data_IF_592937964416
#
_entry.id   IF_592937964416
#
_cell.length_a   1.000
_cell.length_b   1.000
_cell.length_c   1.000
_cell.angle_alpha   90.00
_cell.angle_beta   90.00
_cell.angle_gamma   90.00
#
_symmetry.space_group_name_H-M   'P 1'
#
loop_
_entity.id
_entity.type
_entity.pdbx_description
1 polymer ?
#
# COMPACT_ATOMS: atom_id res chain seq x y z
N UNK A 1 -22.82 -19.98 -7.01
CA UNK A 1 -22.27 -18.73 -6.32
C UNK A 1 -21.27 -18.56 -6.90
N UNK A 2 -20.65 -19.03 -7.31
CA UNK A 2 -19.22 -18.14 -7.85
C UNK A 2 -19.20 -16.96 -8.10
N UNK A 3 -19.80 -17.10 -9.57
CA UNK A 3 -20.36 -15.32 -9.92
C UNK A 3 -20.50 -14.35 -9.07
N UNK A 4 -21.25 -14.27 -7.70
CA UNK A 4 -22.38 -13.77 -6.82
C UNK A 4 -20.75 -12.94 -6.02
N UNK A 5 -19.80 -13.81 -5.37
CA UNK A 5 -18.99 -12.87 -4.75
C UNK A 5 -17.85 -12.37 -5.73
N UNK A 6 -17.62 -12.47 -6.80
CA UNK A 6 -16.53 -12.10 -7.46
C UNK A 6 -17.16 -10.81 -8.00
N UNK A 7 -18.54 -10.93 -8.51
CA UNK A 7 -19.32 -9.66 -8.57
C UNK A 7 -19.05 -8.59 -7.50
N UNK A 8 -19.41 -9.16 -6.44
CA UNK A 8 -19.39 -8.25 -5.21
C UNK A 8 -18.12 -7.32 -4.96
N UNK A 9 -16.53 -8.41 -4.79
CA UNK A 9 -15.84 -7.90 -4.78
C UNK A 9 -15.54 -7.01 -5.57
N UNK A 10 -15.54 -7.16 -7.51
CA UNK A 10 -15.87 -6.00 -8.13
C UNK A 10 -16.64 -4.38 -7.87
N UNK A 11 -17.92 -4.93 -7.56
CA UNK A 11 -18.88 -3.95 -6.87
C UNK A 11 -17.82 -2.89 -5.64
N UNK A 12 -17.63 -3.42 -4.79
CA UNK A 12 -16.43 -2.78 -3.74
C UNK A 12 -15.48 -1.92 -4.39
N UNK A 13 -14.69 -2.77 -4.75
CA UNK A 13 -13.65 -2.48 -5.95
C UNK A 13 -14.08 -1.04 -6.49
N UNK A 14 -15.04 -0.72 -7.30
CA UNK A 14 -15.45 0.21 -8.64
C UNK A 14 -15.54 0.97 -7.25
N UNK A 15 -16.82 0.90 -6.13
CA UNK A 15 -16.80 1.49 -5.48
C UNK A 15 -16.21 2.70 -4.11
N UNK A 16 -15.10 1.97 -4.03
CA UNK A 16 -13.85 2.35 -3.19
C UNK A 16 -13.39 3.39 -4.25
N UNK A 17 -13.28 2.72 -5.79
CA UNK A 17 -12.45 3.66 -6.23
C UNK A 17 -13.01 4.52 -6.95
N UNK A 18 -13.58 5.08 -7.24
CA UNK A 18 -14.81 6.31 -7.49
C UNK A 18 -14.61 6.91 -6.25
N UNK A 19 -14.93 6.69 -4.82
CA UNK A 19 -14.74 7.87 -3.84
C UNK A 19 -13.40 7.87 -3.34
N UNK A 20 -12.57 7.43 -3.93
CA UNK A 20 -11.21 7.55 -3.78
C UNK A 20 -10.71 8.79 -4.76
N UNK A 21 -11.43 8.46 -6.10
CA UNK A 21 -10.80 8.97 -7.53
C UNK A 21 -11.70 10.92 -7.17
N UNK A 22 -13.03 10.70 -6.28
CA UNK A 22 -13.64 11.57 -6.30
C UNK A 22 -12.62 12.72 -5.38
N UNK A 23 -12.71 12.07 -4.14
CA UNK A 23 -11.64 12.89 -3.26
C UNK A 23 -10.29 13.40 -3.22
N UNK A 24 -9.40 12.39 -4.48
CA UNK A 24 -8.29 12.95 -4.32
C UNK A 24 -8.41 13.87 -5.55
N UNK A 25 -9.10 14.32 -6.50
CA UNK A 25 -9.73 14.91 -7.21
C UNK A 25 -9.49 16.18 -6.80
N UNK A 26 -10.47 16.13 -5.65
CA UNK A 26 -10.85 17.57 -5.27
C UNK A 26 -9.70 18.27 -3.94
N UNK A 27 -9.61 17.08 -3.45
CA UNK A 27 -8.36 17.83 -2.81
C UNK A 27 -6.93 17.49 -3.19
N UNK A 28 -6.88 17.34 -4.24
CA UNK A 28 -5.35 17.67 -4.98
C UNK A 28 -4.55 16.34 -4.68
N UNK A 29 -4.73 15.30 -3.41
CA UNK A 29 -4.15 14.40 -2.78
C UNK A 29 -3.06 13.55 -3.95
N UNK A 30 -2.00 13.97 -3.70
CA UNK A 30 -0.74 13.41 -4.77
C UNK A 30 0.75 13.49 -3.55
N UNK A 31 1.15 12.30 -3.57
CA UNK A 31 2.83 12.29 -2.80
C UNK A 31 3.39 12.97 -3.34
N UNK A 32 4.10 13.29 -4.37
CA UNK A 32 4.44 14.18 -5.56
C UNK A 32 4.25 15.46 -4.88
N UNK A 33 3.25 15.58 -5.06
CA UNK A 33 2.81 17.37 -4.90
C UNK A 33 3.11 17.42 -3.33
N UNK A 34 2.51 16.90 -2.58
CA UNK A 34 2.97 16.57 -0.86
C UNK A 34 4.62 17.17 -0.67
N UNK A 35 5.31 15.92 -1.43
CA UNK A 35 6.51 16.44 -1.28
C UNK A 35 7.01 17.52 -1.90
N UNK A 36 7.00 18.08 -2.88
CA UNK A 36 7.00 19.27 -3.50
C UNK A 36 6.56 20.54 -3.15
N UNK A 37 5.63 20.64 -2.15
CA UNK A 37 4.88 21.90 -1.36
C UNK A 37 5.80 21.95 -0.58
N UNK A 38 6.45 21.26 -0.04
CA UNK A 38 7.05 20.99 1.75
C UNK A 38 8.29 21.48 0.63
N UNK A 39 9.28 20.91 -0.21
CA UNK A 39 10.49 21.63 -0.74
C UNK A 39 10.46 22.58 -1.14
N UNK A 40 9.74 22.83 -2.01
CA UNK A 40 10.01 24.16 -2.98
C UNK A 40 9.18 25.49 -2.03
N UNK A 41 8.06 25.30 -1.53
CA UNK A 41 7.06 26.04 -1.12
C UNK A 41 7.14 26.30 0.59
N UNK A 42 7.63 25.22 1.25
CA UNK A 42 7.28 25.66 2.23
C UNK A 42 6.21 25.35 2.82
N UNK A 43 4.98 24.61 2.08
CA UNK A 43 3.48 24.46 2.75
C UNK A 43 3.41 22.57 3.11
N UNK A 44 3.43 22.19 4.49
CA UNK A 44 3.14 21.28 4.94
C UNK A 44 1.80 20.26 4.59
N UNK A 45 0.84 21.39 4.18
CA UNK A 45 -0.45 20.87 5.05
C UNK A 45 -1.12 19.47 3.93
N UNK A 46 -0.47 19.33 2.71
CA UNK A 46 -0.42 18.42 2.22
C UNK A 46 -0.01 17.23 2.57
N UNK A 47 1.55 17.81 2.76
CA UNK A 47 2.20 16.34 3.68
C UNK A 47 1.16 15.72 5.07
N UNK A 48 0.74 16.81 5.65
CA UNK A 48 0.26 16.25 7.14
C UNK A 48 -0.97 15.51 6.73
N UNK A 49 -1.64 15.83 5.59
CA UNK A 49 -2.78 15.10 4.81
C UNK A 49 -2.82 13.87 4.47
N UNK A 50 -1.25 13.53 3.67
CA UNK A 50 -1.01 12.23 3.42
C UNK A 50 -0.31 11.72 4.81
N UNK A 51 0.19 12.07 5.72
CA UNK A 51 0.52 11.07 6.89
C UNK A 51 -0.54 10.83 7.71
N UNK A 52 -1.52 11.80 7.71
CA UNK A 52 -2.66 11.68 8.60
C UNK A 52 -3.69 10.39 7.86
N UNK A 53 -3.77 9.94 6.71
CA UNK A 53 -4.04 8.74 6.00
C UNK A 53 -3.41 7.79 6.42
N UNK A 54 -2.02 8.07 5.85
CA UNK A 54 -1.11 6.48 6.67
C UNK A 54 -1.64 6.65 8.06
N UNK A 55 -1.52 7.45 9.18
CA UNK A 55 -1.93 6.70 10.24
C UNK A 55 -3.49 6.46 10.63
N UNK A 56 -4.36 6.57 9.97
CA UNK A 56 -5.50 6.34 9.83
C UNK A 56 -5.86 4.69 9.58
N UNK A 57 -4.56 4.39 8.52
CA UNK A 57 -4.80 3.29 7.77
C UNK A 57 -3.75 2.00 8.98
N UNK A 58 -2.47 2.87 9.22
CA UNK A 58 -2.10 1.81 10.08
C UNK A 58 -3.16 1.83 11.57
N UNK A 59 -3.52 2.61 12.17
CA UNK A 59 -4.44 1.94 13.08
C UNK A 59 -5.80 1.01 12.95
N UNK A 60 -6.32 1.48 11.72
CA UNK A 60 -7.36 0.73 11.23
C UNK A 60 -6.93 -0.43 10.78
N UNK A 61 -6.24 -1.05 10.32
CA UNK A 61 -5.48 -2.18 10.04
C UNK A 61 -5.11 -3.17 11.38
N UNK A 62 -4.07 -2.42 12.16
CA UNK A 62 -3.73 -2.45 13.44
C UNK A 62 -4.93 -3.72 14.13
N UNK A 63 -6.23 -2.41 14.03
CA UNK A 63 -7.58 -3.00 14.65
C UNK A 63 -8.03 -3.91 14.41
N UNK A 64 -8.06 -4.39 12.95
CA UNK A 64 -8.38 -5.12 11.92
C UNK A 64 -7.40 -7.11 12.41
N UNK A 65 -6.29 -6.52 12.37
CA UNK A 65 -5.27 -7.50 13.07
C UNK A 65 -5.37 -7.82 14.00
N UNK A 66 -5.72 -6.96 15.66
CA UNK A 66 -6.01 -7.32 16.59
C UNK A 66 -7.76 -7.49 16.85
N UNK A 67 -8.21 -7.54 16.34
CA UNK A 67 -9.51 -8.26 16.34
C UNK A 67 -9.28 -9.72 15.63
N UNK A 68 -8.43 -10.04 14.90
CA UNK A 68 -8.67 -11.46 14.41
C UNK A 68 -9.88 -11.50 12.81
N UNK A 69 -10.23 -10.17 12.47
CA UNK A 69 -10.63 -9.69 11.31
C UNK A 69 -10.51 -10.04 9.67
N UNK A 70 -9.16 -10.15 9.95
CA UNK A 70 -8.03 -9.78 8.46
C UNK A 70 -7.27 -11.19 8.59
N UNK A 71 -7.05 -11.81 7.51
CA UNK A 71 -5.42 -13.06 8.09
C UNK A 71 -4.19 -12.09 7.31
N UNK A 72 -3.54 -11.98 7.74
CA UNK A 72 -1.97 -11.25 7.36
C UNK A 72 -0.86 -11.93 6.83
N UNK A 73 -1.48 -13.15 7.30
CA UNK A 73 -0.27 -14.37 6.66
C UNK A 73 -0.53 -14.59 5.15
N UNK A 74 -1.90 -13.64 4.41
CA UNK A 74 -1.80 -14.10 2.98
C UNK A 74 -0.85 -12.68 2.11
N UNK A 75 0.17 -12.21 3.04
CA UNK A 75 1.14 -11.47 2.23
C UNK A 75 2.27 -11.73 2.13
N UNK A 76 2.39 -12.88 3.29
CA UNK A 76 3.70 -13.82 2.89
C UNK A 76 4.30 -14.37 1.81
N UNK A 77 3.14 -14.97 0.75
CA UNK A 77 3.99 -15.59 0.04
C UNK A 77 3.40 -14.73 -1.17
N UNK A 78 4.22 -15.61 -2.82
CA UNK A 78 3.67 -14.83 -4.03
C UNK A 78 2.58 -15.30 -4.05
N UNK A 79 1.64 -16.29 -4.08
CA UNK A 79 0.57 -17.26 -4.33
C UNK A 79 -0.34 -16.19 -4.04
N UNK A 80 -0.51 -15.34 -2.81
CA UNK A 80 -1.37 -14.75 -2.23
C UNK A 80 -1.33 -13.27 -2.46
N UNK A 81 -0.11 -13.26 -2.47
CA UNK A 81 0.83 -11.57 -2.45
C UNK A 81 2.08 -11.14 -3.43
N UNK A 82 1.59 -10.65 -5.22
CA UNK A 82 2.90 -10.85 -5.70
C UNK A 82 2.93 -9.52 -6.16
N UNK A 83 4.09 -8.35 -5.62
CA UNK A 83 5.48 -9.40 -4.44
C UNK A 83 5.03 -9.43 -3.59
N UNK A 84 5.48 -10.17 -2.43
CA UNK A 84 5.63 -10.54 -1.02
C UNK A 84 6.19 -9.50 -0.20
N UNK A 85 5.20 -8.91 1.01
CA UNK A 85 5.75 -7.85 1.73
C UNK A 85 5.87 -8.20 3.10
N UNK A 86 5.54 -9.47 3.63
CA UNK A 86 5.59 -9.69 4.46
C UNK A 86 6.54 -10.95 4.88
N UNK A 87 7.11 -11.09 4.00
CA UNK A 87 8.39 -12.65 3.67
C UNK A 87 9.83 -12.36 5.03
N UNK A 88 10.29 -13.41 4.43
CA UNK A 88 10.76 -13.48 5.63
C UNK A 88 12.76 -12.80 4.86
N UNK A 89 12.36 -12.53 3.84
CA UNK A 89 13.98 -12.27 3.08
C UNK A 89 13.57 -11.07 2.46
N UNK A 90 14.25 -9.98 3.41
CA UNK A 90 14.69 -8.45 3.32
C UNK A 90 15.24 -8.07 2.06
N UNK A 91 14.74 -8.39 1.07
CA UNK A 91 15.58 -7.43 -0.01
C UNK A 91 15.79 -6.12 -0.38
N UNK A 92 16.49 -5.32 0.68
CA UNK A 92 16.90 -4.26 0.76
C UNK A 92 16.75 -3.25 -0.16
N UNK A 93 17.99 -3.94 -1.05
CA UNK A 93 18.12 -2.72 -2.16
C UNK A 93 16.91 -3.13 -3.67
N UNK A 94 15.97 -3.75 -3.39
CA UNK A 94 14.83 -3.71 -4.36
C UNK A 94 14.34 -1.82 -3.68
N UNK A 95 14.13 -1.93 -2.28
CA UNK A 95 13.37 -0.92 -1.82
C UNK A 95 13.97 0.22 -2.26
N UNK A 96 15.68 0.49 -2.13
CA UNK A 96 16.48 1.36 -2.34
C UNK A 96 16.22 2.12 -4.08
N UNK A 97 16.32 1.00 -4.67
CA UNK A 97 16.52 1.24 -6.07
C UNK A 97 15.48 1.92 -6.79
N UNK A 98 14.50 0.77 -6.26
CA UNK A 98 12.92 1.07 -7.05
C UNK A 98 12.44 2.03 -6.38
N UNK A 99 12.97 2.37 -4.76
CA UNK A 99 12.62 3.51 -4.98
C UNK A 99 13.10 5.15 -5.43
N UNK A 100 14.25 4.99 -5.48
CA UNK A 100 14.90 5.84 -6.68
C UNK A 100 14.69 6.12 -7.95
N UNK A 101 14.40 4.98 -8.05
CA UNK A 101 13.64 5.11 -9.92
C UNK A 101 12.68 5.39 -9.92
N UNK A 102 11.72 5.03 -9.19
CA UNK A 102 10.51 5.60 -8.91
C UNK A 102 10.05 7.22 -8.57
N UNK A 103 10.46 7.59 -7.70
CA UNK A 103 10.98 8.68 -7.64
C UNK A 103 11.56 9.98 -8.84
N UNK A 104 12.33 9.51 -9.61
CA UNK A 104 13.12 10.03 -10.68
C UNK A 104 11.74 10.14 -11.93
N UNK A 105 11.05 8.96 -11.99
CA UNK A 105 9.98 8.58 -12.82
C UNK A 105 8.75 9.69 -12.74
N UNK A 106 7.98 10.10 -11.10
CA UNK A 106 7.61 10.84 -10.52
C UNK A 106 8.05 12.28 -11.33
N UNK A 107 9.24 13.00 -11.19
CA UNK A 107 9.72 14.01 -11.44
C UNK A 107 9.47 14.22 -12.87
N UNK A 108 9.93 13.04 -13.83
CA UNK A 108 9.70 13.22 -15.45
C UNK A 108 8.80 13.02 -16.22
N UNK A 109 7.67 12.46 -15.19
CA UNK A 109 6.22 12.21 -15.80
C UNK A 109 5.16 13.07 -15.02
N UNK A 110 5.71 14.01 -14.31
CA UNK A 110 5.19 15.37 -13.75
C UNK A 110 4.51 15.11 -13.16
N UNK A 111 4.29 13.86 -12.14
CA UNK A 111 3.17 13.12 -11.65
C UNK A 111 3.33 12.35 -10.73
N UNK A 112 2.50 11.87 -9.59
CA UNK A 112 2.23 10.45 -9.05
C UNK A 112 1.61 9.42 -10.03
N UNK A 113 1.37 8.00 -9.53
CA UNK A 113 0.73 7.24 -10.68
C UNK A 113 -0.75 7.48 -10.38
N UNK A 114 -1.26 7.87 -9.29
CA UNK A 114 -2.70 8.11 -8.33
C UNK A 114 -2.67 10.03 -9.59
N UNK A 115 -2.33 10.87 -9.46
CA UNK A 115 -2.08 12.05 -9.66
C UNK A 115 -2.63 11.83 -11.28
N UNK A 116 -1.57 10.83 -12.13
CA UNK A 116 -2.06 11.01 -13.48
C UNK A 116 -3.23 10.00 -13.90
N UNK A 117 -3.74 8.97 -12.79
CA UNK A 117 -5.05 8.34 -13.33
C UNK A 117 -6.33 9.82 -13.12
N UNK A 118 -6.31 10.82 -12.25
CA UNK A 118 -6.84 11.68 -11.98
C UNK A 118 -7.04 12.51 -12.85
N UNK A 119 -6.13 13.29 -13.27
CA UNK A 119 -5.81 14.20 -14.54
C UNK A 119 -5.99 13.29 -16.37
N UNK A 120 -6.13 11.87 -16.29
CA UNK A 120 -6.30 11.17 -17.34
C UNK A 120 -7.99 11.59 -17.20
N UNK A 121 -8.93 11.07 -16.15
CA UNK A 121 -10.09 11.70 -16.16
C UNK A 121 -10.53 12.84 -16.23
N UNK A 122 -9.50 13.86 -16.07
CA UNK A 122 -10.07 15.36 -16.50
C UNK A 122 -9.86 15.41 -17.78
N UNK A 123 -9.50 14.66 -18.28
CA UNK A 123 -9.34 14.62 -20.65
C UNK A 123 -7.47 14.95 -20.51
N UNK A 124 -6.61 14.65 -19.88
CA UNK A 124 -5.47 15.21 -20.48
C UNK A 124 -4.74 13.90 -21.27
N UNK A 125 -4.54 14.52 -22.01
CA UNK A 125 -4.08 13.42 -23.30
C UNK A 125 -2.51 13.01 -22.96
N UNK A 126 -1.47 13.61 -22.43
CA UNK A 126 -0.28 13.40 -21.55
C UNK A 126 -0.56 12.08 -20.56
N UNK A 127 -1.25 12.24 -19.73
CA UNK A 127 -1.75 10.86 -18.68
C UNK A 127 -1.93 9.81 -19.30
N UNK A 128 -2.72 10.01 -20.59
CA UNK A 128 -3.13 8.72 -21.56
C UNK A 128 -1.47 7.92 -21.61
N UNK A 129 -0.88 9.13 -22.26
CA UNK A 129 0.46 7.95 -22.66
C UNK A 129 1.40 7.58 -21.36
N UNK A 130 1.76 8.43 -20.23
CA UNK A 130 2.09 8.08 -19.34
C UNK A 130 1.51 6.34 -18.30
N UNK A 131 0.02 6.70 -18.50
CA UNK A 131 -0.38 5.97 -17.95
C UNK A 131 -0.03 4.11 -18.37
N UNK A 132 -0.34 4.71 -20.06
CA UNK A 132 0.24 3.38 -21.21
C UNK A 132 1.69 2.96 -20.70
N UNK A 133 2.42 3.39 -20.95
CA UNK A 133 3.75 2.79 -20.55
C UNK A 133 3.99 2.74 -18.87
N UNK A 134 3.84 3.12 -18.40
CA UNK A 134 3.24 2.81 -16.63
C UNK A 134 2.67 1.27 -16.74
N UNK A 135 1.31 0.67 -17.54
CA UNK A 135 0.61 -0.11 -17.57
C UNK A 135 1.45 -1.51 -18.04
N UNK A 136 2.49 -1.04 -19.17
CA UNK A 136 2.90 -1.95 -20.04
C UNK A 136 4.07 -2.26 -19.45
N UNK A 137 5.16 -1.43 -18.65
CA UNK A 137 6.31 -1.43 -17.58
C UNK A 137 5.54 -2.18 -16.58
N UNK A 138 4.29 -2.46 -15.74
CA UNK A 138 3.83 -3.20 -14.81
C UNK A 138 3.73 -3.95 -14.82
N UNK A 139 3.37 -4.38 -16.66
CA UNK A 139 3.29 -5.79 -17.02
C UNK A 139 4.33 -6.78 -17.12
N UNK A 140 5.14 -5.91 -18.04
CA UNK A 140 6.22 -6.95 -17.91
C UNK A 140 7.20 -7.20 -16.73
N UNK A 141 6.65 -6.30 -16.03
CA UNK A 141 7.65 -6.55 -14.52
C UNK A 141 7.05 -7.47 -13.78
N UNK A 142 5.63 -8.05 -13.51
CA UNK A 142 4.84 -8.99 -12.76
C UNK A 142 4.36 -9.78 -13.39
N UNK A 143 4.47 -10.43 -14.88
CA UNK A 143 4.26 -11.47 -15.75
C UNK A 143 4.87 -11.69 -16.84
N UNK A 144 6.46 -11.30 -16.59
CA UNK A 144 7.67 -11.86 -17.44
C UNK A 144 9.06 -11.82 -16.42
N UNK A 145 9.56 -12.79 -16.54
CA UNK A 145 10.79 -12.97 -15.97
C UNK A 145 11.66 -12.04 -15.72
N UNK A 146 11.43 -10.63 -16.69
CA UNK A 146 12.53 -9.52 -16.76
C UNK A 146 12.53 -8.97 -15.39
N UNK A 147 11.59 -8.74 -14.53
CA UNK A 147 11.98 -8.22 -12.79
C UNK A 147 12.54 -9.56 -12.67
N UNK A 148 13.12 -10.58 -12.49
CA UNK A 148 13.74 -11.77 -11.65
C UNK A 148 15.45 -10.88 -12.43
N UNK A 149 15.36 -11.18 -13.86
CA UNK A 149 16.35 -11.25 -14.74
C UNK A 149 17.20 -9.59 -14.74
N UNK A 150 16.57 -8.81 -14.73
CA UNK A 150 17.17 -7.70 -14.33
C UNK A 150 17.40 -7.02 -12.68
N UNK A 151 16.66 -7.27 -12.55
CA UNK A 151 16.42 -6.90 -11.08
C UNK A 151 16.80 -7.89 -9.88
N UNK A 152 16.24 -8.74 -9.76
CA UNK A 152 15.92 -10.08 -8.71
C UNK A 152 17.33 -10.40 -8.49
N UNK A 153 17.54 -11.01 -9.84
CA UNK A 153 18.86 -11.64 -9.91
C UNK A 153 20.70 -11.59 -9.16
N UNK A 154 20.76 -10.25 -9.11
CA UNK A 154 22.08 -9.72 -8.61
C UNK A 154 21.57 -9.10 -7.29
N UNK A 155 20.50 -8.73 -6.85
CA UNK A 155 19.82 -8.05 -5.41
C UNK A 155 19.44 -9.18 -4.84
N UNK A 156 19.02 -10.49 -4.67
CA UNK A 156 18.46 -11.38 -4.23
C UNK A 156 20.25 -12.19 -3.21
N UNK A 157 21.29 -12.12 -3.81
CA UNK A 157 22.39 -12.54 -2.92
C UNK A 157 22.94 -11.69 -2.06
N UNK A 158 22.26 -10.69 -2.33
CA UNK A 158 22.83 -9.41 -0.89
C UNK A 158 21.37 -9.61 -0.10
N UNK A 159 20.52 -10.10 -0.09
CA UNK A 159 19.31 -10.03 0.52
C UNK A 159 19.63 -10.80 2.51
N UNK A 160 18.79 -10.18 3.15
CA UNK A 160 18.69 -10.39 4.21
C UNK A 160 17.72 -11.44 4.47
N UNK A 161 18.57 -12.60 4.76
CA UNK A 161 17.13 -13.96 5.25
C UNK A 161 17.31 -13.77 6.82
N UNK A 162 15.94 -13.80 7.42
CA UNK A 162 15.50 -13.73 8.42
C UNK A 162 15.13 -14.94 9.05
N UNK A 163 14.79 -16.02 8.25
CA UNK A 163 14.78 -17.51 8.12
C UNK A 163 15.60 -18.27 9.06
N UNK A 164 16.81 -17.46 8.61
CA UNK A 164 17.91 -18.30 9.35
C UNK A 164 18.05 -18.09 10.83
N UNK A 165 17.25 -17.31 11.19
CA UNK A 165 17.57 -16.32 13.00
C UNK A 165 16.54 -17.04 13.22
N UNK A 166 15.39 -18.06 12.69
CA UNK A 166 14.33 -18.44 13.29
C UNK A 166 12.93 -16.95 13.80
N UNK A 167 13.39 -16.36 12.83
CA UNK A 167 11.62 -15.48 11.97
C UNK A 167 11.38 -15.72 11.35
N UNK A 168 9.92 -15.25 11.55
CA UNK A 168 9.29 -16.00 10.25
C UNK A 168 8.46 -14.88 8.97
N UNK A 169 8.70 -13.72 9.98
CA UNK A 169 8.80 -12.45 8.85
C UNK A 169 9.52 -11.22 8.85
N UNK A 170 10.12 -10.70 8.34
CA UNK A 170 10.04 -9.20 8.29
C UNK A 170 9.88 -7.98 8.82
N UNK A 171 8.65 -8.08 9.52
CA UNK A 171 7.65 -7.05 10.27
C UNK A 171 8.34 -6.93 11.53
N UNK A 172 8.09 -5.51 11.61
CA UNK A 172 9.08 -4.58 13.22
C UNK A 172 8.54 -5.68 14.22
N UNK A 173 7.51 -6.48 14.52
CA UNK A 173 6.96 -7.42 15.38
C UNK A 173 7.36 -8.84 15.46
N UNK A 174 7.91 -9.18 14.06
CA UNK A 174 8.52 -10.63 14.06
C UNK A 174 9.90 -10.32 14.31
N UNK A 175 10.53 -9.35 13.69
CA UNK A 175 11.88 -8.22 14.08
C UNK A 175 12.32 -8.70 15.76
N UNK A 176 11.54 -7.75 16.38
CA UNK A 176 11.11 -7.84 17.69
C UNK A 176 11.42 -8.87 18.65
N UNK A 177 10.09 -9.82 17.88
CA UNK A 177 10.52 -11.12 18.87
C UNK A 177 11.26 -12.05 18.81
N UNK A 178 12.44 -11.92 17.32
CA UNK A 178 13.39 -13.00 17.12
C UNK A 178 14.99 -12.50 17.86
N UNK A 179 14.36 -11.16 17.95
CA UNK A 179 15.94 -10.30 18.44
C UNK A 179 15.96 -10.55 19.72
N UNK A 180 14.56 -10.29 20.21
CA UNK A 180 14.21 -9.72 21.99
C UNK A 180 13.41 -11.04 22.77
N UNK A 181 13.03 -12.16 22.14
CA UNK A 181 12.83 -13.10 23.18
C UNK A 181 11.31 -12.57 23.23
N UNK A 182 10.53 -12.10 22.89
CA UNK A 182 9.13 -11.50 23.38
C UNK A 182 8.46 -11.91 22.15
N UNK A 183 7.56 -13.13 22.63
CA UNK A 183 6.03 -13.63 22.78
C UNK A 183 5.36 -12.46 20.90
N UNK A 184 5.15 -12.98 19.97
CA UNK A 184 4.61 -12.51 18.79
C UNK A 184 3.33 -12.54 19.07
N UNK A 185 2.47 -11.48 19.57
CA UNK A 185 1.37 -11.41 19.89
C UNK A 185 0.57 -10.32 19.12
N UNK A 186 -0.64 -10.57 18.44
CA UNK A 186 -1.11 -9.77 18.22
C UNK A 186 -1.47 -8.09 18.64
N UNK A 187 -1.88 -8.47 20.58
CA UNK A 187 -1.44 -7.25 21.05
C UNK A 187 -0.18 -6.32 21.12
N UNK A 188 1.21 -6.88 20.66
CA UNK A 188 1.97 -6.59 20.44
C UNK A 188 2.73 -5.95 19.20
N UNK A 189 1.96 -6.10 18.16
CA UNK A 189 1.60 -5.90 16.74
C UNK A 189 0.91 -4.05 16.77
N UNK A 190 -0.07 -4.40 17.90
CA UNK A 190 -1.09 -3.06 17.78
C UNK A 190 -0.53 -1.95 18.53
N UNK A 191 0.83 -2.70 19.92
CA UNK A 191 0.85 -1.41 20.31
C UNK A 191 2.15 -0.82 19.85
N UNK A 192 2.75 -1.65 19.25
CA UNK A 192 3.90 -0.84 17.82
C UNK A 192 3.09 0.12 16.92
N UNK A 193 2.26 -0.43 16.45
CA UNK A 193 1.23 0.63 15.59
C UNK A 193 1.14 1.77 16.01
N UNK A 194 0.31 2.01 17.54
CA UNK A 194 0.49 2.79 18.36
C UNK A 194 1.54 3.58 18.64
N UNK A 195 2.32 3.18 18.94
CA UNK A 195 3.40 3.86 19.34
C UNK A 195 4.26 4.79 17.55
N UNK A 196 4.38 4.17 16.96
CA UNK A 196 4.15 5.18 15.92
C UNK A 196 3.73 5.75 15.08
N UNK A 197 2.07 5.61 15.30
CA UNK A 197 0.75 6.43 14.71
C UNK A 197 0.84 7.87 15.72
N UNK A 198 0.86 7.62 16.95
CA UNK A 198 0.71 8.26 18.20
C UNK A 198 1.44 9.62 17.68
N UNK A 199 2.86 9.88 17.86
CA UNK A 199 3.54 11.19 17.59
C UNK A 199 3.17 11.62 16.27
N UNK A 200 3.19 10.58 15.09
CA UNK A 200 2.55 11.13 13.74
C UNK A 200 1.53 12.11 13.75
N UNK A 201 0.55 11.57 14.32
CA UNK A 201 -0.90 12.10 14.51
C UNK A 201 -0.81 13.68 15.79
N UNK A 202 0.20 13.05 16.57
CA UNK A 202 0.55 14.65 17.20
C UNK A 202 1.03 15.93 16.51
N UNK A 203 2.16 15.25 15.59
CA UNK A 203 2.99 16.35 14.54
C UNK A 203 1.85 16.97 13.76
N UNK A 204 1.04 16.23 12.97
CA UNK A 204 -0.09 16.43 12.38
C UNK A 204 -1.15 17.17 13.00
N UNK A 205 -1.55 16.99 13.71
CA UNK A 205 -2.72 17.68 14.36
C UNK A 205 -2.30 19.19 15.34
N UNK A 206 -0.74 19.17 15.62
CA UNK A 206 -0.01 20.38 15.89
C UNK A 206 0.00 21.56 15.41
N UNK A 207 -0.75 21.28 14.15
CA UNK A 207 -0.33 22.52 13.12
C UNK A 207 -1.76 23.23 13.13
N UNK A 208 -1.93 24.45 13.77
CA UNK A 208 -3.26 25.10 13.80
C UNK A 208 -3.92 25.23 12.15
N UNK A 209 -3.36 25.54 11.01
CA UNK A 209 -3.22 25.60 9.25
C UNK A 209 -4.07 24.24 8.60
N UNK A 210 -3.46 23.21 9.67
CA UNK A 210 -4.25 21.80 8.38
C UNK A 210 -5.32 21.51 9.36
N UNK A 211 -5.69 21.89 10.75
CA UNK A 211 -6.77 21.68 11.39
C UNK A 211 -8.12 22.29 10.78
N UNK A 212 -7.66 23.68 10.32
CA UNK A 212 -8.84 24.66 10.11
C UNK A 212 -9.11 24.61 8.63
N UNK A 213 -8.52 23.45 7.96
CA UNK A 213 -8.25 22.86 6.18
C UNK A 213 -9.06 21.79 6.21
N UNK A 214 -10.10 21.64 6.79
CA UNK A 214 -11.12 20.62 6.67
C UNK A 214 -11.26 19.80 5.30
N UNK A 215 -10.91 20.52 3.98
CA UNK A 215 -10.86 19.11 2.84
C UNK A 215 -9.80 19.16 2.83
N UNK A 216 -8.36 18.77 3.06
CA UNK A 216 -7.41 18.12 3.55
C UNK A 216 -7.60 17.22 4.58
N UNK A 217 -8.07 17.37 5.77
CA UNK A 217 -8.26 16.90 7.12
C UNK A 217 -9.49 15.46 6.69
N UNK A 218 -10.44 15.92 5.78
CA UNK A 218 -11.34 15.18 6.26
C UNK A 218 -10.90 14.14 4.50
N UNK A 219 -10.16 14.79 3.56
CA UNK A 219 -9.39 13.78 2.41
C UNK A 219 -8.36 12.79 3.03
N UNK A 220 -7.49 13.02 4.22
CA UNK A 220 -6.62 12.38 4.52
C UNK A 220 -7.53 10.96 5.39
N UNK A 221 -8.35 11.64 6.19
CA UNK A 221 -9.42 10.24 7.26
C UNK A 221 -9.85 9.28 6.34
N UNK A 222 -10.34 9.88 4.97
CA UNK A 222 -11.44 9.06 4.23
C UNK A 222 -10.14 8.63 3.58
N UNK A 223 -9.41 8.28 2.67
CA UNK A 223 -8.36 7.52 2.40
C UNK A 223 -7.82 6.81 2.79
N UNK A 224 -7.65 6.97 4.00
CA UNK A 224 -7.32 6.45 5.32
C UNK A 224 -8.12 4.99 5.82
N UNK A 225 -9.58 5.47 5.65
CA UNK A 225 -10.68 4.63 5.71
C UNK A 225 -10.81 3.67 4.73
N UNK A 226 -10.73 4.33 3.46
CA UNK A 226 -10.43 3.32 2.09
C UNK A 226 -9.76 2.45 2.54
N UNK A 227 -8.48 2.64 2.84
CA UNK A 227 -7.37 1.15 2.73
C UNK A 227 -7.78 0.54 3.62
N UNK A 228 -8.19 0.75 4.87
CA UNK A 228 -8.80 -0.01 5.89
C UNK A 228 -10.06 -1.47 5.30
N UNK A 229 -10.84 -0.20 4.52
CA UNK A 229 -12.18 -1.01 4.14
C UNK A 229 -11.50 -1.99 2.82
N UNK A 230 -10.15 -1.63 2.01
CA UNK A 230 -9.70 -2.84 1.00
C UNK A 230 -9.32 -3.22 2.14
N UNK A 231 -8.56 -3.49 2.85
CA UNK A 231 -8.18 -4.61 3.35
C UNK A 231 -8.69 -5.66 4.30
N UNK A 232 -10.31 -5.40 4.51
CA UNK A 232 -11.15 -5.58 5.33
C UNK A 232 -11.48 -6.40 3.70
N UNK A 233 -11.83 -5.95 2.90
CA UNK A 233 -12.66 -6.56 1.52
C UNK A 233 -11.63 -7.36 0.72
N UNK A 234 -10.55 -7.60 1.21
CA UNK A 234 -9.26 -8.72 0.39
C UNK A 234 -8.90 -9.55 1.44
N UNK A 235 -8.18 -9.11 2.20
CA UNK A 235 -8.23 -10.34 3.49
C UNK A 235 -9.16 -10.29 4.67
N UNK A 236 -10.27 -9.95 4.63
CA UNK A 236 -11.00 -10.42 5.58
C UNK A 236 -12.05 -12.12 5.02
N UNK A 237 -13.40 -12.01 5.72
CA UNK A 237 -13.65 -13.31 5.53
C UNK A 237 -14.41 -13.81 4.04
N UNK A 238 -14.99 -12.61 2.80
CA UNK A 238 -15.16 -12.45 1.99
C UNK A 238 -14.02 -12.70 1.10
N UNK A 239 -12.73 -11.92 1.50
CA UNK A 239 -11.27 -12.53 0.63
C UNK A 239 -10.68 -13.75 0.83
N UNK A 240 -11.37 -14.22 1.75
CA UNK A 240 -10.37 -16.11 2.05
C UNK A 240 -11.27 -16.77 1.38
N UNK A 241 -12.32 -16.86 1.30
CA UNK A 241 -13.37 -17.38 0.40
C UNK A 241 -13.34 -17.21 -0.71
N UNK A 242 -12.87 -16.05 -1.11
CA UNK A 242 -12.84 -16.09 -2.90
C UNK A 242 -11.50 -16.87 -3.14
N UNK A 243 -10.38 -16.49 -2.22
CA UNK A 243 -9.12 -17.62 -2.27
C UNK A 243 -9.29 -19.01 -2.43
N UNK A 244 -10.24 -19.34 -1.55
CA UNK A 244 -10.56 -20.77 -1.29
C UNK A 244 -11.05 -21.13 -2.93
N UNK A 245 -12.20 -20.61 -3.22
CA UNK A 245 -12.89 -20.55 -4.50
C UNK A 245 -12.10 -20.59 -5.82
N UNK A 246 -10.66 -19.79 -5.60
CA UNK A 246 -9.80 -19.25 -7.44
C UNK A 246 -8.96 -20.71 -6.99
N UNK A 247 -8.61 -21.41 -5.94
CA UNK A 247 -8.15 -22.87 -6.02
C UNK A 247 -8.72 -23.75 -6.27
N UNK A 248 -9.91 -23.60 -6.27
CA UNK A 248 -10.59 -24.46 -7.16
C UNK A 248 -10.94 -24.74 -8.16
N UNK A 249 -10.97 -23.69 -8.94
CA UNK A 249 -11.08 -23.32 -10.55
C UNK A 249 -9.56 -23.85 -11.60
N UNK A 250 -9.78 -25.00 -12.65
CA UNK A 250 -9.11 -25.40 -13.50
C UNK A 250 -7.92 -24.52 -14.33
N UNK A 251 -8.72 -23.20 -14.61
CA UNK A 251 -7.79 -22.26 -14.84
C UNK A 251 -8.13 -20.56 -14.07
N UNK A 252 -6.56 -20.73 -13.27
CA UNK A 252 -6.76 -19.26 -12.53
C UNK A 252 -6.63 -18.20 -13.81
N UNK A 253 -6.91 -17.19 -13.28
CA UNK A 253 -7.57 -16.13 -14.51
C UNK A 253 -5.92 -15.00 -14.19
N UNK A 254 -5.15 -15.16 -13.79
CA UNK A 254 -4.07 -14.53 -13.32
C UNK A 254 -2.23 -14.98 -13.17
N UNK A 255 -2.68 -16.58 -13.29
CA UNK A 255 -1.14 -17.49 -12.70
C UNK A 255 -0.67 -17.91 -13.68
N UNK A 256 -0.51 -17.22 -14.96
CA UNK A 256 0.23 -18.54 -15.95
C UNK A 256 2.15 -18.15 -15.87
#
# INVERSE_FOLDING_TARGET
MELDLYSQSLLWAFGLSLVFGAIANKANFCTMGAVSDWVNIGDHNRMRSWLLAIVTAIIGVGILEYTGSIDLSLTTSNETSNPPYRSANFIWLRHLVGGLMFGIGMTLASGCGNKTLVRLGEGNLKSVVVLTIMGIAAWWMLFTNFGYLVFLQWMLPVSIDFSNQGIPSQDITAVLSGIGGIESSPTLGFSIALIVAIPLLIWILRAHDFRTNLELVSAGLVIGMLIVIGWYVTSGPGGLELMDELEFMDERPFFT
#
